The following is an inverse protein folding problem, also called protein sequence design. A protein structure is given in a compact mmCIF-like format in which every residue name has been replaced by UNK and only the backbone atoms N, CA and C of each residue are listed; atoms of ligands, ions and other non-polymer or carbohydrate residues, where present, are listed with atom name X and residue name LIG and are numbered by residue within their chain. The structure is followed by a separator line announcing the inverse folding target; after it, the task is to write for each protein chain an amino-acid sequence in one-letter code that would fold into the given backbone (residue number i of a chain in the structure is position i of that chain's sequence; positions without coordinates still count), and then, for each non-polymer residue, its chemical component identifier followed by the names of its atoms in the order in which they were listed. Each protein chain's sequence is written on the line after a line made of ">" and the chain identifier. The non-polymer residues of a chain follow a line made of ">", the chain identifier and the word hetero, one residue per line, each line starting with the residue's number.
data_IF_900623934386
#
_entry.id   IF_900623934386
#
_cell.length_a   1.000
_cell.length_b   1.000
_cell.length_c   1.000
_cell.angle_alpha   90.00
_cell.angle_beta   90.00
_cell.angle_gamma   90.00
#
_symmetry.space_group_name_H-M   'P 1'
#
loop_
_entity.id
_entity.type
_entity.pdbx_description
1 polymer ?
#
# COMPACT_ATOMS: atom_id res chain seq x y z
N UNK A 1 -18.56 13.83 -0.54
CA UNK A 1 -18.51 12.31 -0.35
C UNK A 1 -19.45 11.13 -1.30
N UNK A 2 -18.07 10.31 -2.49
CA UNK A 2 -19.30 9.53 -3.06
C UNK A 2 -19.33 8.40 -2.17
N UNK A 3 -21.09 7.65 -2.07
CA UNK A 3 -21.22 6.99 -1.21
C UNK A 3 -20.99 5.49 -1.53
N UNK A 4 -20.47 5.48 -2.99
CA UNK A 4 -20.07 4.29 -3.69
C UNK A 4 -18.34 3.79 -3.21
N UNK A 5 -17.60 4.60 -2.63
CA UNK A 5 -16.09 4.20 -2.41
C UNK A 5 -15.88 3.70 -1.36
N UNK A 6 -15.47 1.81 -1.65
CA UNK A 6 -14.91 0.98 -0.38
C UNK A 6 -14.02 1.00 -0.57
N UNK A 7 -13.46 -0.31 0.44
CA UNK A 7 -12.51 -1.23 0.27
C UNK A 7 -12.89 -2.47 1.23
N UNK A 8 -12.64 -3.68 0.66
CA UNK A 8 -12.68 -4.73 1.41
C UNK A 8 -11.73 -5.82 1.77
N UNK A 9 -11.01 -6.12 3.24
CA UNK A 9 -10.51 -7.62 2.55
C UNK A 9 -11.52 -8.98 2.53
N UNK A 10 -11.12 -9.28 1.18
CA UNK A 10 -12.26 -10.09 0.76
C UNK A 10 -11.56 -11.66 1.07
N UNK A 11 -10.37 -11.96 0.82
CA UNK A 11 -10.26 -12.80 1.12
C UNK A 11 -8.46 -13.13 1.42
N UNK A 12 -7.75 -14.21 2.10
CA UNK A 12 -6.57 -14.25 2.17
C UNK A 12 -5.99 -15.51 1.24
N UNK A 13 -4.65 -15.26 0.27
CA UNK A 13 -3.98 -16.10 -0.56
C UNK A 13 -2.42 -16.30 0.01
N UNK A 14 -1.80 -17.89 -0.51
CA UNK A 14 -0.87 -18.37 -0.08
C UNK A 14 0.06 -17.58 -2.05
N UNK A 15 1.33 -16.66 -1.87
CA UNK A 15 2.22 -16.76 -2.15
C UNK A 15 3.49 -16.54 -2.14
N UNK A 16 4.05 -17.26 -2.83
CA UNK A 16 5.30 -18.10 -2.17
C UNK A 16 5.83 -18.47 -0.90
N UNK A 17 4.54 -19.47 -0.28
CA UNK A 17 4.88 -19.82 0.36
C UNK A 17 4.16 -18.63 1.89
N UNK A 18 4.00 -17.37 1.39
CA UNK A 18 3.60 -16.47 2.71
C UNK A 18 2.45 -15.83 2.13
N UNK A 19 1.72 -15.97 3.38
CA UNK A 19 0.06 -15.68 2.97
C UNK A 19 0.17 -13.91 3.04
N UNK A 20 -0.84 -13.44 2.36
CA UNK A 20 -0.98 -12.42 1.86
C UNK A 20 -2.77 -11.98 1.96
N UNK A 21 -2.99 -11.00 1.90
CA UNK A 21 -4.47 -10.60 2.52
C UNK A 21 -4.51 -9.75 0.96
N UNK A 22 -5.83 -9.95 0.42
CA UNK A 22 -6.53 -9.32 -1.05
C UNK A 22 -7.45 -8.26 -0.55
N UNK A 23 -7.34 -7.18 -1.04
CA UNK A 23 -7.77 -5.71 -0.72
C UNK A 23 -8.54 -5.78 -2.01
N UNK A 24 -9.88 -5.58 -1.85
CA UNK A 24 -10.60 -5.09 -3.26
C UNK A 24 -11.23 -3.66 -2.72
N UNK A 25 -10.79 -2.83 -3.27
CA UNK A 25 -11.31 -1.20 -3.30
C UNK A 25 -11.76 -0.45 -4.39
N UNK A 26 -12.84 0.18 -4.66
CA UNK A 26 -13.63 0.66 -5.87
C UNK A 26 -13.53 2.39 -5.34
N UNK A 27 -12.55 2.94 -6.17
CA UNK A 27 -12.84 4.40 -5.93
C UNK A 27 -13.58 5.26 -7.03
N UNK A 28 -14.26 6.03 -6.84
CA UNK A 28 -14.38 7.13 -7.31
C UNK A 28 -16.19 6.70 -8.23
N UNK A 29 -16.38 5.00 -7.95
CA UNK A 29 -17.88 4.62 -8.33
C UNK A 29 -17.13 3.70 -9.75
N UNK A 30 -16.16 3.78 -10.50
CA UNK A 30 -15.93 3.41 -12.05
C UNK A 30 -14.40 2.73 -11.60
N UNK A 31 -13.67 2.64 -10.63
CA UNK A 31 -12.23 2.36 -10.97
C UNK A 31 -12.04 0.95 -9.93
N UNK A 32 -11.56 0.11 -9.80
CA UNK A 32 -11.78 -1.21 -9.51
C UNK A 32 -10.09 -1.21 -9.33
N UNK A 33 -9.44 -1.75 -7.92
CA UNK A 33 -7.85 -1.74 -8.15
C UNK A 33 -8.24 -3.22 -7.01
N UNK A 34 -7.20 -4.34 -7.45
CA UNK A 34 -7.24 -5.65 -6.25
C UNK A 34 -5.96 -5.52 -5.53
N UNK A 35 -5.15 -5.52 -4.67
CA UNK A 35 -3.99 -5.33 -3.72
C UNK A 35 -3.50 -6.70 -3.58
N UNK A 36 -2.72 -7.16 -3.48
CA UNK A 36 -2.45 -8.22 -2.16
C UNK A 36 -1.48 -7.55 -1.62
N UNK A 37 -1.29 -7.60 -0.25
CA UNK A 37 -0.34 -6.97 0.75
C UNK A 37 -0.31 -8.14 2.00
N UNK A 38 1.11 -8.06 2.43
CA UNK A 38 1.42 -8.45 4.00
C UNK A 38 2.30 -7.55 4.42
N UNK A 39 2.13 -7.42 5.55
CA UNK A 39 3.24 -7.07 6.73
C UNK A 39 4.22 -8.64 6.77
N UNK A 40 6.02 -7.80 6.41
CA UNK A 40 6.72 -8.77 6.17
C UNK A 40 7.49 -9.24 7.44
N UNK A 41 8.17 -9.95 7.85
CA UNK A 41 9.06 -10.21 9.55
C UNK A 41 9.80 -9.40 9.60
N UNK A 42 10.01 -8.51 9.30
CA UNK A 42 11.03 -6.95 9.21
C UNK A 42 9.96 -5.99 9.31
N UNK A 43 8.76 -5.81 9.63
CA UNK A 43 7.97 -4.62 9.41
C UNK A 43 7.44 -3.87 7.83
N UNK A 44 8.03 -4.30 6.50
CA UNK A 44 7.60 -3.47 5.30
C UNK A 44 6.54 -4.44 5.16
N UNK A 45 5.77 -3.18 4.78
CA UNK A 45 4.45 -3.76 3.93
C UNK A 45 4.75 -4.20 1.89
N UNK A 46 4.61 -5.40 1.98
CA UNK A 46 4.88 -5.82 0.37
C UNK A 46 3.82 -6.20 0.09
N UNK A 47 3.74 -5.90 -1.15
CA UNK A 47 2.80 -6.24 -2.47
C UNK A 47 3.41 -6.93 -3.06
N UNK A 48 2.59 -7.89 -3.56
CA UNK A 48 2.52 -8.98 -4.68
C UNK A 48 1.72 -9.31 -5.30
N UNK A 49 1.45 -10.22 -6.28
CA UNK A 49 0.62 -10.79 -7.01
C UNK A 49 0.86 -12.40 -7.36
N UNK A 50 -0.84 -12.95 -7.40
CA UNK A 50 -0.02 -14.32 -7.68
C UNK A 50 0.40 -14.69 -9.10
N UNK A 51 -0.22 -13.89 -9.86
CA UNK A 51 0.25 -13.91 -11.87
C UNK A 51 1.73 -13.90 -11.33
N UNK A 52 2.30 -12.90 -10.66
CA UNK A 52 3.85 -12.36 -10.52
C UNK A 52 4.46 -12.76 -9.74
N UNK A 53 4.37 -13.93 -8.99
CA UNK A 53 4.79 -14.20 -7.47
C UNK A 53 6.51 -13.84 -6.95
N UNK A 54 7.17 -13.29 -8.05
CA UNK A 54 8.69 -13.29 -7.90
C UNK A 54 8.88 -11.92 -7.77
N UNK A 55 7.77 -11.17 -8.25
CA UNK A 55 7.44 -9.59 -8.38
C UNK A 55 7.06 -9.20 -7.05
N UNK A 56 7.95 -8.26 -6.14
CA UNK A 56 7.99 -8.05 -4.90
C UNK A 56 7.68 -6.59 -4.96
N UNK A 57 6.49 -5.54 -4.34
CA UNK A 57 6.96 -4.47 -4.45
C UNK A 57 6.68 -4.03 -2.71
N UNK A 58 8.05 -3.15 -2.21
CA UNK A 58 8.32 -2.71 -1.12
C UNK A 58 6.99 -1.33 -1.00
N UNK A 59 5.88 -1.34 -0.29
CA UNK A 59 4.66 -0.16 -0.05
C UNK A 59 5.22 0.84 0.89
N UNK A 60 6.16 0.59 2.15
CA UNK A 60 6.32 0.76 3.53
C UNK A 60 7.49 0.08 4.59
N UNK A 61 8.03 1.27 5.10
CA UNK A 61 8.70 0.12 6.18
C UNK A 61 7.75 1.03 7.42
N UNK A 62 7.61 0.02 8.72
CA UNK A 62 6.91 0.26 9.29
C UNK A 62 7.77 0.29 10.76
N UNK A 63 9.09 0.04 10.39
CA UNK A 63 10.47 0.28 11.06
C UNK A 63 11.58 1.37 11.09
N UNK A 64 11.50 1.69 10.19
CA UNK A 64 12.11 3.10 9.18
C UNK A 64 12.04 4.46 10.05
N UNK A 65 13.02 5.38 10.47
CA UNK A 65 12.94 6.69 10.94
C UNK A 65 12.37 7.88 9.90
N UNK A 66 11.78 8.65 10.85
CA UNK A 66 11.64 9.70 9.34
C UNK A 66 12.65 10.30 8.87
N UNK A 67 12.41 10.42 7.65
CA UNK A 67 13.79 11.09 6.94
C UNK A 67 14.54 9.71 6.17
N UNK A 68 13.84 8.40 6.38
CA UNK A 68 14.47 7.30 6.02
C UNK A 68 13.99 7.25 4.58
N UNK A 69 15.15 6.42 3.15
CA UNK A 69 14.54 6.49 2.13
C UNK A 69 14.94 5.15 1.90
N UNK A 70 13.87 4.53 0.74
CA UNK A 70 14.17 2.99 0.43
C UNK A 70 13.52 3.12 -0.86
N UNK A 71 13.88 1.95 -1.95
CA UNK A 71 13.31 1.96 -3.43
C UNK A 71 11.95 0.63 -3.05
N UNK A 72 11.07 0.97 -4.20
CA UNK A 72 9.97 0.20 -3.98
C UNK A 72 10.74 -1.68 -4.67
N UNK A 73 11.46 -1.61 -6.00
CA UNK A 73 11.36 -2.40 -6.28
C UNK A 73 13.39 -2.50 -6.20
N UNK A 74 13.85 -1.49 -6.54
CA UNK A 74 15.45 -1.41 -6.52
C UNK A 74 15.77 -2.06 -8.19
N UNK A 75 15.17 -2.14 -8.92
CA UNK A 75 15.58 -2.39 -10.41
C UNK A 75 15.65 -1.10 -10.98
N UNK A 76 16.02 0.06 -10.81
CA UNK A 76 16.00 1.41 -11.31
C UNK A 76 15.16 1.35 -12.80
N UNK A 77 14.05 0.86 -12.69
CA UNK A 77 12.83 1.02 -13.95
C UNK A 77 12.10 2.10 -13.63
N UNK A 78 11.49 2.56 -14.62
CA UNK A 78 11.18 3.84 -14.72
C UNK A 78 9.50 3.54 -13.68
N UNK A 79 9.21 2.32 -13.30
CA UNK A 79 8.42 2.19 -12.17
C UNK A 79 9.08 1.95 -10.90
N UNK A 80 9.98 2.03 -10.49
CA UNK A 80 10.52 1.68 -9.55
C UNK A 80 10.83 3.05 -9.01
N UNK A 81 9.89 3.30 -7.60
CA UNK A 81 9.71 4.77 -6.98
C UNK A 81 11.10 4.92 -5.51
N UNK A 82 11.36 5.91 -5.41
CA UNK A 82 12.09 6.14 -4.25
C UNK A 82 10.81 6.37 -3.16
N UNK A 83 11.20 6.21 -2.21
CA UNK A 83 9.89 6.39 -0.76
C UNK A 83 10.69 6.85 0.11
N UNK A 84 10.25 8.02 0.79
CA UNK A 84 10.48 8.59 2.00
C UNK A 84 9.92 8.76 2.95
N UNK A 85 10.03 8.54 4.26
CA UNK A 85 9.46 8.58 5.11
C UNK A 85 8.98 9.89 6.16
N UNK A 86 7.68 10.57 5.35
CA UNK A 86 7.69 11.92 6.11
C UNK A 86 7.05 12.08 7.56
N UNK A 87 6.20 10.91 7.73
CA UNK A 87 6.12 11.40 9.16
C UNK A 87 5.92 9.47 10.15
N UNK A 88 5.97 10.20 11.35
CA UNK A 88 6.02 8.84 11.90
C UNK A 88 5.35 9.01 13.85
N UNK A 89 4.21 8.44 14.06
CA UNK A 89 3.66 9.07 15.19
C UNK A 89 3.16 7.22 16.14
N UNK A 90 2.95 7.41 17.30
CA UNK A 90 3.00 6.22 17.69
C UNK A 90 1.30 5.79 17.22
N UNK A 91 0.33 6.47 16.11
CA UNK A 91 -0.50 6.00 15.69
C UNK A 91 -0.52 6.16 14.27
N UNK A 92 0.13 6.50 13.18
CA UNK A 92 0.28 7.17 12.16
C UNK A 92 1.46 7.34 11.54
N UNK A 93 1.46 7.08 9.86
CA UNK A 93 3.09 6.78 9.44
C UNK A 93 2.98 7.21 8.03
N UNK A 94 3.44 7.91 7.48
CA UNK A 94 3.12 8.60 6.28
C UNK A 94 4.34 8.12 5.15
N UNK A 95 4.41 8.22 3.73
CA UNK A 95 5.07 7.80 3.20
C UNK A 95 5.10 8.35 1.86
N UNK A 96 6.10 9.61 1.30
CA UNK A 96 5.89 10.37 0.21
C UNK A 96 6.76 9.33 -0.94
N UNK A 97 6.23 9.09 -2.47
CA UNK A 97 6.97 8.21 -3.73
C UNK A 97 7.17 9.61 -4.69
N UNK A 98 8.04 8.99 -5.10
CA UNK A 98 8.61 10.15 -6.45
C UNK A 98 9.27 8.70 -7.29
N UNK A 99 8.85 9.04 -8.63
CA UNK A 99 9.24 7.85 -9.60
C UNK A 99 10.77 8.95 -10.59
N UNK A 100 11.37 8.60 -9.61
CA UNK A 100 12.92 9.13 -9.97
C UNK A 100 13.15 8.60 -11.27
N UNK A 101 13.20 7.87 -11.89
CA UNK A 101 13.86 7.26 -13.17
C UNK A 101 12.58 7.35 -14.15
N UNK A 102 11.56 7.78 -13.75
CA UNK A 102 9.91 8.06 -14.80
C UNK A 102 10.26 9.47 -15.77
N UNK A 103 10.61 9.63 -16.64
CA UNK A 103 10.36 10.85 -17.58
C UNK A 103 9.44 12.01 -17.47
N UNK A 104 8.24 11.75 -16.89
CA UNK A 104 7.27 12.77 -17.32
C UNK A 104 6.57 11.95 -15.49
N UNK A 105 7.21 11.53 -14.62
CA UNK A 105 6.63 11.79 -13.17
C UNK A 105 7.60 12.06 -12.18
N UNK A 106 8.48 11.88 -12.73
CA UNK A 106 9.70 12.37 -11.48
C UNK A 106 9.50 13.85 -11.40
N UNK A 107 9.65 13.76 -9.95
CA UNK A 107 9.46 15.17 -8.61
C UNK A 107 7.47 15.68 -8.81
N UNK A 108 6.94 14.40 -9.14
CA UNK A 108 5.60 14.36 -8.78
C UNK A 108 5.41 13.75 -7.55
N UNK A 109 5.78 13.94 -6.73
CA UNK A 109 5.09 13.39 -5.49
C UNK A 109 3.89 12.80 -5.21
N UNK A 110 3.65 11.74 -4.55
CA UNK A 110 2.16 11.56 -4.08
C UNK A 110 2.42 10.79 -2.46
N UNK A 111 1.56 11.01 -1.61
CA UNK A 111 1.70 10.63 -0.11
C UNK A 111 0.83 9.55 0.40
N UNK A 112 1.07 8.48 0.64
CA UNK A 112 0.04 6.86 1.40
C UNK A 112 0.39 7.62 3.05
N UNK A 113 -0.29 7.15 3.69
CA UNK A 113 -0.38 7.40 4.89
C UNK A 113 -1.11 5.88 5.47
N UNK A 114 -1.25 5.67 6.70
CA UNK A 114 -1.36 4.68 7.03
C UNK A 114 -1.47 4.93 8.74
N UNK A 115 -2.42 4.53 9.27
CA UNK A 115 -3.56 4.43 10.45
C UNK A 115 -3.03 3.20 11.03
N UNK A 116 -2.13 2.86 12.86
CA UNK A 116 -2.28 2.00 13.43
C UNK A 116 -3.72 0.96 13.76
N UNK A 117 -3.83 -0.07 13.22
CA UNK A 117 -5.64 -0.40 13.47
C UNK A 117 -6.10 -0.47 12.58
N UNK A 118 -6.29 0.66 11.42
CA UNK A 118 -6.78 0.82 10.24
C UNK A 118 -6.29 0.49 9.10
N UNK A 119 -5.22 0.61 8.91
CA UNK A 119 -4.37 0.86 7.59
C UNK A 119 -4.49 1.83 6.72
N UNK A 120 -5.29 1.75 5.50
CA UNK A 120 -5.06 2.83 4.55
C UNK A 120 -6.20 4.07 4.94
N UNK A 121 -6.21 5.25 5.53
CA UNK A 121 -7.24 6.56 5.76
C UNK A 121 -7.57 7.07 4.67
N UNK A 122 -8.46 6.08 3.76
CA UNK A 122 -9.27 6.80 2.97
C UNK A 122 -10.48 6.91 3.68
N UNK A 123 -11.03 8.04 3.09
CA UNK A 123 -12.39 8.63 3.59
C UNK A 123 -13.67 7.63 3.24
N UNK A 124 -13.83 6.80 3.54
CA UNK A 124 -14.71 5.57 3.13
C UNK A 124 -15.50 5.74 3.53
N UNK A 125 -17.02 5.21 2.88
CA UNK A 125 -18.25 5.22 3.00
C UNK A 125 -18.56 3.97 3.90
N UNK A 126 -18.12 2.87 3.30
CA UNK A 126 -17.70 1.70 4.12
C UNK A 126 -16.34 1.01 4.23
N UNK A 127 -15.84 -0.12 5.11
CA UNK A 127 -14.86 -0.64 6.02
C UNK A 127 -15.80 -1.49 6.31
N UNK A 128 -15.03 -3.08 5.32
CA UNK A 128 -14.93 -4.71 5.69
C UNK A 128 -14.02 -5.36 5.80
N UNK A 129 -14.28 -6.07 7.05
CA UNK A 129 -12.96 -6.82 7.04
C UNK A 129 -13.83 -8.58 7.73
N UNK A 130 -13.46 -9.56 6.91
CA UNK A 130 -13.68 -10.80 6.95
C UNK A 130 -15.75 -10.95 7.23
N UNK A 131 -16.18 -10.42 6.23
CA UNK A 131 -17.69 -9.92 6.77
C UNK A 131 -18.15 -8.79 7.41
N UNK A 132 -17.30 -8.30 8.40
CA UNK A 132 -17.53 -7.64 9.65
C UNK A 132 -17.60 -6.11 8.91
N UNK A 133 -18.67 -5.26 9.23
CA UNK A 133 -18.57 -4.15 8.71
C UNK A 133 -17.98 -2.94 10.66
N UNK A 134 -17.06 -2.19 9.77
CA UNK A 134 -16.11 -1.91 10.83
C UNK A 134 -16.42 -0.11 11.08
N UNK A 135 -17.15 0.39 10.07
CA UNK A 135 -17.33 1.64 9.70
C UNK A 135 -18.04 1.59 8.28
#
# INVERSE_FOLDING_TARGET
>A
MNNQNYTEIKDSVMISGKLHYKFVSLIGGDAFATSYLRIDENGKLISSDPKYPDTKVVRGDFSAKVGDQFFTTGFGTDTDQQVTVTEKTDTKMSFSFDYIYHVNLKGHLYVNTYIKGQGYPGDWARLKINGVVLK
#
